data_IF_469023092777
#
_entry.id   IF_469023092777
#
_cell.length_a   1.000
_cell.length_b   1.000
_cell.length_c   1.000
_cell.angle_alpha   90.00
_cell.angle_beta   90.00
_cell.angle_gamma   90.00
#
_symmetry.space_group_name_H-M   'P 1'
#
loop_
_entity.id
_entity.type
_entity.pdbx_description
1 polymer ?
#
# COMPACT_ATOMS: atom_id res chain seq x y z
N UNK A 1 7.58 -22.38 -3.42
CA UNK A 1 7.04 -22.36 -2.03
C UNK A 1 7.53 -22.25 -0.54
N UNK A 2 8.30 -23.52 -0.57
CA UNK A 2 8.20 -23.98 0.75
C UNK A 2 9.83 -22.77 1.22
N UNK A 3 10.80 -22.97 0.31
CA UNK A 3 12.31 -22.35 0.77
C UNK A 3 11.67 -20.86 0.44
N UNK A 4 10.65 -20.41 -0.53
CA UNK A 4 10.73 -19.00 -0.57
C UNK A 4 9.87 -18.15 0.74
N UNK A 5 9.18 -19.28 1.13
CA UNK A 5 8.39 -19.09 2.94
C UNK A 5 9.65 -18.16 4.08
N UNK A 6 11.17 -19.33 3.45
CA UNK A 6 11.91 -19.15 4.74
C UNK A 6 12.70 -17.76 4.35
N UNK A 7 13.43 -17.62 3.14
CA UNK A 7 13.92 -16.14 2.41
C UNK A 7 13.03 -15.13 2.81
N UNK A 8 11.55 -14.95 2.32
CA UNK A 8 11.35 -13.71 2.15
C UNK A 8 10.94 -13.56 3.89
N UNK A 9 10.47 -14.42 4.89
CA UNK A 9 9.96 -13.68 5.77
C UNK A 9 11.27 -13.85 6.68
N UNK A 10 12.75 -13.95 6.69
CA UNK A 10 13.97 -12.97 7.24
C UNK A 10 14.24 -11.72 6.77
N UNK A 11 14.30 -10.91 5.65
CA UNK A 11 14.64 -10.44 5.15
C UNK A 11 13.58 -8.93 4.99
N UNK A 12 12.59 -9.24 5.48
CA UNK A 12 11.01 -8.38 5.95
C UNK A 12 10.98 -7.77 6.73
N UNK A 13 10.61 -6.80 7.45
CA UNK A 13 10.64 -6.40 8.57
C UNK A 13 8.79 -5.75 8.23
N UNK A 14 7.95 -6.54 8.58
CA UNK A 14 6.59 -6.49 8.97
C UNK A 14 5.67 -7.94 8.61
N UNK A 15 4.48 -7.76 8.91
CA UNK A 15 3.70 -8.88 8.24
C UNK A 15 3.62 -9.76 7.14
N UNK A 16 3.42 -10.69 7.13
CA UNK A 16 3.23 -11.82 6.42
C UNK A 16 2.29 -12.77 6.16
N UNK A 17 1.52 -13.40 5.88
CA UNK A 17 0.27 -13.70 5.81
C UNK A 17 0.35 -14.43 5.04
N UNK A 18 -0.38 -15.97 5.11
CA UNK A 18 -0.35 -17.32 4.24
C UNK A 18 -2.00 -17.60 3.82
N UNK A 19 -2.43 -18.08 2.61
CA UNK A 19 -3.88 -18.05 2.31
C UNK A 19 -4.76 -17.16 2.64
N UNK A 20 -4.40 -15.71 2.99
CA UNK A 20 -5.29 -14.98 2.98
C UNK A 20 -6.23 -14.21 2.19
N UNK A 21 -7.46 -14.16 3.32
CA UNK A 21 -8.77 -14.19 2.46
C UNK A 21 -8.65 -12.21 2.03
N UNK A 22 -8.83 -11.65 0.33
CA UNK A 22 -8.67 -10.52 -0.31
C UNK A 22 -9.89 -9.69 0.28
N UNK A 23 -10.67 -10.79 0.52
CA UNK A 23 -12.49 -10.20 1.23
C UNK A 23 -11.82 -9.44 2.50
N UNK A 24 -10.91 -9.57 3.07
CA UNK A 24 -10.64 -8.67 4.67
C UNK A 24 -10.43 -7.51 4.15
N UNK A 25 -9.74 -7.31 3.07
CA UNK A 25 -9.14 -5.90 2.30
C UNK A 25 -9.78 -5.08 1.48
N UNK A 26 -10.63 -5.47 0.93
CA UNK A 26 -11.53 -4.91 -0.16
C UNK A 26 -12.60 -4.10 0.36
N UNK A 27 -12.97 -3.03 -0.39
CA UNK A 27 -13.83 -2.19 0.35
C UNK A 27 -15.67 -3.75 -0.14
N UNK A 28 -15.43 -3.92 -1.14
CA UNK A 28 -16.49 -4.90 -1.48
C UNK A 28 -16.66 -6.20 -1.03
N UNK A 29 -15.73 -6.12 -0.02
CA UNK A 29 -15.47 -7.59 1.04
C UNK A 29 -15.83 -8.93 0.11
N UNK A 30 -15.39 -9.24 -0.86
CA UNK A 30 -15.11 -10.09 -1.98
C UNK A 30 -13.14 -10.01 -1.87
N UNK A 31 -13.20 -11.37 -2.40
CA UNK A 31 -11.86 -11.89 -2.79
C UNK A 31 -11.50 -13.03 -2.30
N UNK A 32 -11.07 -14.12 -3.30
CA UNK A 32 -10.48 -15.60 -2.35
C UNK A 32 -8.98 -15.78 -1.59
N UNK A 33 -8.50 -16.72 -1.11
CA UNK A 33 -7.72 -16.59 -0.70
C UNK A 33 -6.10 -15.96 -1.99
N UNK A 34 -4.82 -15.14 -1.51
CA UNK A 34 -4.01 -14.66 -2.10
C UNK A 34 -2.78 -15.70 -1.49
N UNK A 35 -1.73 -16.29 -1.84
CA UNK A 35 -1.10 -17.33 -1.63
C UNK A 35 -0.11 -16.52 -0.62
N UNK A 36 0.56 -15.32 -0.81
CA UNK A 36 1.17 -14.59 -0.15
C UNK A 36 0.66 -12.75 0.14
N UNK A 37 0.44 -12.51 1.19
CA UNK A 37 -0.03 -11.13 1.61
C UNK A 37 1.33 -10.67 2.22
N UNK A 38 1.66 -9.22 1.94
CA UNK A 38 2.68 -8.76 2.69
C UNK A 38 2.27 -7.32 3.06
N UNK A 39 2.89 -6.86 4.40
CA UNK A 39 2.30 -5.66 4.76
C UNK A 39 3.97 -5.03 4.99
N UNK A 40 4.80 -4.92 4.00
CA UNK A 40 5.83 -4.25 3.87
C UNK A 40 6.62 -3.07 4.99
N UNK A 41 6.75 -2.17 6.34
CA UNK A 41 7.06 -1.85 7.16
C UNK A 41 8.16 -0.16 6.92
N UNK A 42 8.45 -1.20 6.04
CA UNK A 42 9.95 0.34 5.53
C UNK A 42 10.30 0.12 3.83
N UNK A 43 11.07 1.34 3.24
CA UNK A 43 11.11 1.17 1.80
C UNK A 43 12.13 -0.14 1.53
N UNK A 44 13.09 -0.75 2.13
CA UNK A 44 13.93 -1.57 2.02
C UNK A 44 13.29 -2.80 2.23
N UNK A 45 12.11 -3.79 3.29
CA UNK A 45 11.43 -4.37 2.77
C UNK A 45 10.64 -4.57 1.97
N UNK A 46 10.18 -3.93 1.41
CA UNK A 46 9.26 -3.64 0.39
C UNK A 46 10.10 -3.80 -1.12
N UNK A 47 11.53 -3.41 -1.28
CA UNK A 47 12.09 -4.00 -2.32
C UNK A 47 12.63 -5.18 -1.84
N UNK A 48 12.61 -5.75 -1.13
CA UNK A 48 13.57 -7.10 -1.17
C UNK A 48 12.17 -7.82 -1.56
N UNK A 49 11.07 -7.30 -1.13
CA UNK A 49 9.60 -8.43 -1.48
C UNK A 49 9.43 -8.14 -2.83
N UNK A 50 9.81 -7.46 -3.39
CA UNK A 50 9.78 -6.88 -5.37
C UNK A 50 10.86 -7.70 -6.18
N UNK A 51 12.14 -7.64 -5.11
CA UNK A 51 13.21 -8.60 -5.68
C UNK A 51 12.97 -9.99 -5.53
N UNK A 52 12.63 -10.61 -4.19
CA UNK A 52 12.04 -11.71 -4.06
C UNK A 52 11.52 -12.58 -4.83
N UNK A 53 10.16 -11.96 -5.28
CA UNK A 53 9.12 -11.93 -6.34
C UNK A 53 9.60 -12.01 -8.10
N UNK A 54 10.21 -10.96 -8.11
CA UNK A 54 10.98 -11.16 -9.72
C UNK A 54 12.16 -11.93 -9.82
N UNK A 55 13.09 -12.14 -9.02
CA UNK A 55 14.08 -13.60 -8.78
C UNK A 55 13.58 -14.84 -9.15
N UNK A 56 12.04 -15.42 -8.50
CA UNK A 56 11.41 -16.41 -8.35
C UNK A 56 10.43 -16.02 -9.56
N UNK A 57 10.45 -15.17 -10.52
CA UNK A 57 8.98 -15.31 -11.29
C UNK A 57 7.78 -14.94 -10.82
N UNK A 58 7.75 -15.05 -9.39
CA UNK A 58 6.12 -14.83 -9.19
C UNK A 58 5.25 -13.58 -9.29
N UNK A 59 4.12 -13.93 -9.74
CA UNK A 59 3.44 -12.99 -9.88
C UNK A 59 2.87 -11.86 -8.65
N UNK A 60 3.15 -10.62 -8.90
CA UNK A 60 3.30 -9.96 -7.73
C UNK A 60 2.28 -8.51 -8.08
N UNK A 61 1.61 -8.29 -7.28
CA UNK A 61 0.29 -6.90 -6.84
C UNK A 61 0.50 -6.11 -6.01
N UNK A 62 0.82 -5.24 -5.77
CA UNK A 62 0.32 -3.43 -4.68
C UNK A 62 -0.76 -3.52 -4.78
N UNK A 63 -1.70 -2.78 -3.80
CA UNK A 63 -2.65 -2.56 -3.44
C UNK A 63 -2.72 -1.52 -2.60
N UNK A 64 -3.46 -0.20 -2.55
CA UNK A 64 -3.53 0.43 -1.65
C UNK A 64 -5.10 0.17 -0.27
N UNK A 65 -5.94 0.29 -0.45
CA UNK A 65 -7.21 0.74 0.75
C UNK A 65 -7.89 -0.80 -0.10
N UNK A 66 -7.97 -0.99 -0.61
CA UNK A 66 -9.05 -2.19 -1.53
C UNK A 66 -10.40 -1.39 -2.31
N UNK A 67 -9.90 0.04 -2.11
CA UNK A 67 -11.20 0.78 -2.60
C UNK A 67 -11.82 0.68 -4.08
N UNK A 68 -11.10 0.19 -5.04
CA UNK A 68 -11.21 -0.15 -6.44
C UNK A 68 -10.81 -1.54 -6.91
N UNK A 69 -11.07 -2.65 -6.41
CA UNK A 69 -10.51 -4.14 -6.09
C UNK A 69 -11.46 -4.61 -6.52
N UNK A 70 -11.83 -5.55 -7.45
CA UNK A 70 -12.86 -6.49 -8.13
C UNK A 70 -12.07 -7.74 -7.76
N UNK A 71 -12.01 -8.47 -6.69
CA UNK A 71 -10.92 -9.54 -6.44
C UNK A 71 -12.14 -10.73 -6.73
N UNK A 72 -11.27 -11.44 -7.29
CA UNK A 72 -11.71 -13.11 -7.90
C UNK A 72 -11.87 -14.02 -6.41
N UNK A 73 -13.13 -14.71 -6.10
CA UNK A 73 -13.21 -15.78 -5.17
C UNK A 73 -12.52 -16.38 -4.97
N UNK A 74 -11.67 -17.00 -6.29
CA UNK A 74 -10.81 -18.40 -6.71
C UNK A 74 -9.58 -17.74 -5.87
N UNK A 75 -8.78 -18.78 -5.72
CA UNK A 75 -7.00 -18.00 -5.37
C UNK A 75 -6.59 -17.18 -6.10
N UNK A 76 -6.01 -16.53 -5.27
CA UNK A 76 -5.22 -15.31 -6.18
C UNK A 76 -3.32 -16.09 -6.07
N UNK A 77 -2.56 -16.34 -6.88
CA UNK A 77 -2.02 -17.34 -7.13
C UNK A 77 -0.44 -15.73 -7.02
N UNK A 78 0.82 -16.27 -5.86
CA UNK A 78 1.15 -15.39 -5.92
C UNK A 78 1.18 -14.07 -5.09
N UNK A 79 1.59 -12.99 -4.88
CA UNK A 79 2.22 -12.13 -3.78
C UNK A 79 1.34 -11.09 -4.17
N UNK A 80 0.79 -10.53 -2.81
CA UNK A 80 0.16 -8.98 -2.82
C UNK A 80 0.79 -8.45 -1.79
N UNK A 81 0.72 -7.20 -2.22
CA UNK A 81 1.43 -6.15 -1.14
C UNK A 81 0.69 -5.08 -0.86
N UNK A 82 0.29 -4.63 0.34
CA UNK A 82 -0.47 -3.41 1.25
C UNK A 82 1.26 -2.41 1.06
N UNK A 83 0.72 -1.50 0.91
CA UNK A 83 1.56 -0.17 1.38
C UNK A 83 0.68 0.51 2.74
N UNK A 84 0.03 -0.45 3.20
CA UNK A 84 -0.81 0.39 4.38
C UNK A 84 -0.05 0.84 5.48
N UNK A 85 1.20 0.90 5.91
CA UNK A 85 2.25 1.11 7.04
C UNK A 85 3.05 2.47 6.58
N UNK A 86 2.79 2.58 4.89
CA UNK A 86 3.44 4.06 4.32
C UNK A 86 2.82 5.30 4.36
N UNK A 87 3.10 5.77 5.80
CA UNK A 87 1.79 7.38 5.88
C UNK A 87 2.34 8.29 6.55
N UNK A 88 3.86 8.60 5.68
CA UNK A 88 4.35 9.51 5.98
C UNK A 88 3.85 11.09 5.55
N UNK A 89 3.76 12.16 6.07
CA UNK A 89 3.76 13.28 5.33
C UNK A 89 4.79 14.48 5.67
N UNK A 90 5.41 14.65 4.81
CA UNK A 90 6.97 15.53 5.09
C UNK A 90 6.57 16.79 4.16
N UNK A 91 7.10 18.14 4.81
CA UNK A 91 7.53 19.32 3.92
C UNK A 91 8.49 18.80 3.38
N UNK A 92 8.41 19.42 1.75
CA UNK A 92 9.58 19.21 0.75
C UNK A 92 10.46 20.63 0.39
N UNK A 93 9.92 21.32 0.49
CA UNK A 93 10.30 22.87 0.52
C UNK A 93 8.84 23.86 0.32
N UNK A 94 9.06 24.61 1.13
CA UNK A 94 8.18 26.30 1.52
C UNK A 94 9.15 26.68 -0.28
N UNK A 95 8.27 26.94 -1.08
CA UNK A 95 8.80 27.52 -2.20
C UNK A 95 8.44 28.90 -2.60
N UNK A 96 9.19 29.76 -2.63
CA UNK A 96 9.06 31.17 -2.63
C UNK A 96 8.09 32.05 -3.53
N UNK A 97 7.07 30.99 -4.27
CA UNK A 97 6.32 30.19 -4.58
C UNK A 97 5.06 30.60 -3.42
N UNK A 98 3.91 31.18 -3.41
CA UNK A 98 2.83 30.55 -2.80
C UNK A 98 1.85 29.53 -2.59
N UNK A 99 2.88 28.22 -2.70
CA UNK A 99 2.57 26.92 -2.98
C UNK A 99 3.60 26.34 -2.00
N UNK A 100 2.84 24.77 -1.78
CA UNK A 100 3.33 24.17 -1.09
C UNK A 100 3.65 22.55 -1.51
N UNK A 101 5.09 21.94 -1.00
CA UNK A 101 5.05 21.21 -1.54
C UNK A 101 5.36 19.64 -0.53
N UNK A 102 4.55 19.06 -0.86
CA UNK A 102 4.55 17.51 0.16
C UNK A 102 4.91 16.42 -0.56
N UNK A 103 5.93 16.02 0.32
CA UNK A 103 6.14 14.37 0.20
C UNK A 103 5.44 13.36 0.87
N UNK A 104 4.67 12.49 0.27
CA UNK A 104 3.33 12.23 0.88
C UNK A 104 3.72 10.30 0.67
N UNK A 105 3.37 9.70 1.33
CA UNK A 105 3.63 8.58 1.75
C UNK A 105 2.29 7.54 1.28
N UNK A 106 2.35 6.70 0.14
CA UNK A 106 1.48 5.98 -0.59
C UNK A 106 0.25 5.50 0.21
N UNK A 107 1.08 4.92 1.59
CA UNK A 107 -0.40 4.01 2.42
C UNK A 107 -1.31 5.30 3.51
N UNK A 108 -1.04 6.53 2.98
CA UNK A 108 -1.36 7.81 3.44
C UNK A 108 -3.19 7.67 3.33
N UNK A 109 -4.33 7.50 3.69
CA UNK A 109 -5.34 7.81 3.84
C UNK A 109 -5.25 9.31 3.50
N UNK A 110 -6.00 9.48 1.80
CA UNK A 110 -6.64 10.44 1.31
C UNK A 110 -7.41 11.65 2.20
N UNK A 111 -8.12 11.28 2.66
CA UNK A 111 -8.59 11.93 3.88
C UNK A 111 -7.84 12.56 5.48
N UNK A 112 -6.60 11.86 5.43
CA UNK A 112 -5.39 12.05 6.40
C UNK A 112 -4.92 13.78 5.38
N UNK A 113 -4.43 13.25 4.55
CA UNK A 113 -3.97 14.39 3.58
C UNK A 113 -4.63 15.53 3.19
N UNK A 114 -6.11 15.31 3.30
CA UNK A 114 -7.04 16.37 2.85
C UNK A 114 -6.88 17.10 4.22
N UNK A 115 -6.99 16.77 5.47
CA UNK A 115 -7.24 17.14 6.65
C UNK A 115 -5.92 18.07 6.92
N UNK A 116 -4.94 17.47 6.95
CA UNK A 116 -3.45 18.05 6.94
C UNK A 116 -3.41 19.37 6.59
N UNK A 117 -4.01 19.10 4.88
CA UNK A 117 -3.77 20.56 4.26
C UNK A 117 -4.46 21.47 4.64
N UNK A 118 -6.09 21.28 5.12
CA UNK A 118 -6.88 22.07 5.39
C UNK A 118 -6.30 23.03 6.73
N UNK A 119 -5.78 21.96 7.67
CA UNK A 119 -5.15 22.60 8.86
C UNK A 119 -3.32 23.31 8.73
N UNK A 120 -2.89 23.01 7.43
CA UNK A 120 -2.47 24.22 7.17
C UNK A 120 -2.77 25.39 6.40
N UNK A 121 -3.99 25.55 6.28
CA UNK A 121 -4.52 26.65 5.13
C UNK A 121 -4.07 26.30 3.96
N UNK A 122 -3.82 25.46 3.13
CA UNK A 122 -3.43 24.91 1.70
C UNK A 122 -4.82 25.17 0.75
N UNK A 123 -5.05 24.81 -0.09
CA UNK A 123 -5.51 23.94 -0.94
C UNK A 123 -5.21 23.84 -2.12
N UNK A 124 -6.08 23.25 -3.40
CA UNK A 124 -5.96 22.60 -4.28
C UNK A 124 -6.13 20.75 -4.55
N UNK A 125 -6.76 20.43 -3.12
CA UNK A 125 -7.29 18.85 -3.25
C UNK A 125 -8.18 18.51 -2.75
N UNK A 126 -9.34 19.78 -1.99
CA UNK A 126 -10.66 19.52 -1.61
C UNK A 126 -11.31 19.28 -2.34
N UNK A 127 -11.32 18.97 -3.73
CA UNK A 127 -12.20 18.24 -4.61
C UNK A 127 -12.14 16.62 -4.80
N UNK A 128 -10.94 16.21 -3.77
CA UNK A 128 -10.93 15.00 -3.49
C UNK A 128 -11.80 14.42 -2.45
N UNK A 129 -12.44 15.36 -1.71
CA UNK A 129 -13.03 15.39 -0.37
C UNK A 129 -14.02 13.94 -0.97
N UNK A 130 -13.64 12.81 -0.12
CA UNK A 130 -15.22 12.12 -0.51
C UNK A 130 -14.26 10.34 -0.95
N UNK A 131 -13.53 10.96 -1.80
CA UNK A 131 -12.66 9.78 -2.63
C UNK A 131 -12.51 8.73 -1.66
N UNK A 132 -12.64 7.51 -1.24
CA UNK A 132 -11.88 6.42 -0.21
C UNK A 132 -10.89 6.17 -0.64
N UNK A 133 -9.57 5.78 -0.35
CA UNK A 133 -8.58 5.46 -0.76
C UNK A 133 -6.95 5.70 0.17
N UNK A 134 -6.23 5.68 -0.48
CA UNK A 134 -4.58 5.87 -0.19
C UNK A 134 -4.04 6.19 -1.05
N UNK A 135 -3.33 7.02 -1.12
CA UNK A 135 -2.83 8.28 -1.78
C UNK A 135 -1.93 7.61 -3.05
N UNK A 136 -1.53 6.53 -3.15
CA UNK A 136 -1.23 5.67 -4.48
C UNK A 136 -1.64 4.52 -4.75
#
# INVERSE_FOLDING_TARGET
MKDLNSNICEAIQGEIRFDEPMSAHTSLKIGGPVDILVFPEDPVSLKNTLVAAEKENIPLFVFGAGTNLLASDSRIEGIAVSLKAFRSIEYTKETDEEKVVLCVGAGTPLVTLINFACEGGYSGIEGLVGIPGYVG
#
